data_IF_404204495242
#
_entry.id   IF_404204495242
#
_cell.length_a   1.000
_cell.length_b   1.000
_cell.length_c   1.000
_cell.angle_alpha   90.00
_cell.angle_beta   90.00
_cell.angle_gamma   90.00
#
_symmetry.space_group_name_H-M   'P 1'
#
loop_
_entity.id
_entity.type
_entity.pdbx_description
1 polymer ?
#
# COMPACT_ATOMS: atom_id res chain seq x y z
N UNK A 1 -13.36 -6.17 -3.19
CA UNK A 1 -13.02 -7.36 -2.94
C UNK A 1 -12.69 -7.49 -1.53
N UNK A 2 -12.80 -8.48 -0.84
CA UNK A 2 -13.30 -8.77 -0.05
C UNK A 2 -11.41 -9.66 0.68
N UNK A 3 -10.47 -8.89 1.47
CA UNK A 3 -9.49 -9.08 1.81
C UNK A 3 -9.45 -9.39 3.36
N UNK A 4 -9.02 -10.69 4.04
CA UNK A 4 -9.34 -11.07 5.39
C UNK A 4 -8.06 -11.21 6.03
N UNK A 5 -6.73 -11.25 5.53
CA UNK A 5 -5.64 -11.67 6.22
C UNK A 5 -3.94 -11.32 5.52
N UNK A 6 -3.13 -11.13 5.58
CA UNK A 6 -1.69 -10.68 4.67
C UNK A 6 -1.76 -11.61 3.60
N UNK A 7 -2.10 -12.83 3.48
CA UNK A 7 -1.63 -13.60 2.82
C UNK A 7 -2.41 -13.45 1.56
N UNK A 8 -3.50 -12.90 1.27
CA UNK A 8 -4.54 -12.31 0.46
C UNK A 8 -4.26 -10.88 0.23
N UNK A 9 -3.39 -10.38 1.21
CA UNK A 9 -3.38 -9.07 0.49
C UNK A 9 -2.08 -8.90 -0.01
N UNK A 10 -1.14 -10.33 -0.47
CA UNK A 10 0.35 -9.92 -0.89
C UNK A 10 -0.35 -10.86 -2.12
N UNK A 11 -1.07 -11.76 -2.03
CA UNK A 11 -1.43 -12.33 -3.79
C UNK A 11 -2.87 -10.75 -4.28
N UNK A 12 -3.30 -9.86 -4.06
CA UNK A 12 -3.83 -8.99 -4.36
C UNK A 12 -2.93 -7.80 -4.90
N UNK A 13 -1.89 -7.50 -3.93
CA UNK A 13 -0.63 -6.81 -4.58
C UNK A 13 0.62 -7.41 -5.67
N UNK A 14 0.50 -8.84 -5.79
CA UNK A 14 1.10 -9.14 -6.44
C UNK A 14 0.87 -9.46 -8.29
N UNK A 15 -1.21 -9.74 -8.19
CA UNK A 15 -1.94 -9.72 -9.21
C UNK A 15 -1.76 -7.49 -10.02
N UNK A 16 -1.32 -6.86 -9.23
CA UNK A 16 -0.80 -5.79 -9.91
C UNK A 16 -2.59 -4.79 -9.50
N UNK A 17 -3.54 -4.87 -8.58
CA UNK A 17 -4.33 -4.18 -8.36
C UNK A 17 -4.15 -2.94 -8.04
N UNK A 18 -5.21 -2.04 -8.08
CA UNK A 18 -4.69 -0.62 -7.72
C UNK A 18 -5.29 -0.25 -6.03
N UNK A 19 -4.93 0.68 -5.72
CA UNK A 19 -5.16 0.41 -4.02
C UNK A 19 -5.43 2.37 -4.07
N UNK A 20 -6.66 2.73 -3.27
CA UNK A 20 -6.37 3.60 -2.76
C UNK A 20 -5.84 3.87 -1.43
N UNK A 21 -5.24 5.56 -1.25
CA UNK A 21 -4.55 5.49 0.45
C UNK A 21 -6.02 6.31 0.78
N UNK A 22 -6.39 5.53 1.59
CA UNK A 22 -7.61 6.31 2.33
C UNK A 22 -7.57 7.49 3.88
N UNK A 23 -6.57 6.73 4.52
CA UNK A 23 -5.80 7.80 5.13
C UNK A 23 -4.90 7.27 5.27
N UNK A 24 -3.45 8.16 5.71
CA UNK A 24 -2.05 7.98 6.02
C UNK A 24 -1.90 9.13 7.59
N UNK A 25 -2.08 8.41 8.38
CA UNK A 25 -1.70 8.94 9.64
C UNK A 25 0.12 9.73 10.12
N UNK A 26 0.79 9.16 9.38
CA UNK A 26 2.29 9.90 9.53
C UNK A 26 2.72 10.71 8.26
N UNK A 27 2.14 10.48 6.74
CA UNK A 27 1.86 11.34 5.78
C UNK A 27 0.93 11.94 5.20
N UNK A 28 0.13 12.67 5.71
CA UNK A 28 -1.50 13.22 4.82
C UNK A 28 -1.43 14.23 4.05
N UNK A 29 -0.21 13.89 3.23
CA UNK A 29 -0.38 14.84 1.20
C UNK A 29 -0.30 12.91 0.93
N UNK A 30 -0.45 11.92 1.42
CA UNK A 30 -0.78 10.49 0.40
C UNK A 30 -1.79 10.05 0.45
N UNK A 31 -3.15 10.56 1.19
CA UNK A 31 -4.71 10.39 1.07
C UNK A 31 -4.60 10.64 -0.12
N UNK A 32 -6.10 10.19 -0.55
CA UNK A 32 -6.64 10.08 -1.60
C UNK A 32 -5.87 9.58 -3.23
N UNK A 33 -4.47 9.35 -2.95
CA UNK A 33 -3.63 8.70 -4.00
C UNK A 33 -4.03 7.69 -4.45
N UNK A 34 -3.99 7.25 -5.48
CA UNK A 34 -4.42 6.12 -6.55
C UNK A 34 -3.33 5.60 -6.70
N UNK A 35 -2.58 4.36 -6.03
CA UNK A 35 -1.65 3.65 -5.97
C UNK A 35 -1.31 2.31 -7.09
N UNK A 36 -0.47 2.16 -7.60
CA UNK A 36 -0.23 0.46 -8.59
C UNK A 36 0.81 -0.26 -7.93
N UNK A 37 1.26 -1.47 -7.43
CA UNK A 37 2.24 -2.46 -7.22
C UNK A 37 3.22 -1.97 -8.77
N UNK A 38 4.62 -1.61 -8.20
CA UNK A 38 5.32 -1.63 -9.50
C UNK A 38 6.25 -2.65 -9.13
N UNK A 39 6.86 -2.81 -8.39
CA UNK A 39 8.04 -3.59 -7.79
C UNK A 39 7.71 -4.90 -6.81
N UNK A 40 7.56 -5.72 -6.65
CA UNK A 40 6.99 -7.08 -5.52
C UNK A 40 8.11 -7.65 -5.32
N UNK A 41 8.18 -7.96 -4.19
CA UNK A 41 9.13 -8.31 -2.75
C UNK A 41 8.40 -9.55 -1.89
N UNK A 42 9.31 -10.23 -1.33
CA UNK A 42 8.82 -10.93 -0.55
C UNK A 42 8.20 -10.18 0.95
N UNK A 43 9.09 -9.20 1.37
CA UNK A 43 8.93 -8.17 2.33
C UNK A 43 8.22 -7.13 2.19
N UNK A 44 8.09 -7.14 1.20
CA UNK A 44 6.93 -5.48 0.62
C UNK A 44 7.54 -5.64 -0.74
N UNK A 45 6.85 -3.96 -1.35
CA UNK A 45 6.91 -3.42 -2.55
C UNK A 45 6.24 -2.10 -2.35
N UNK A 46 7.23 -1.77 -3.47
CA UNK A 46 7.16 -0.50 -4.28
C UNK A 46 5.93 -0.08 -5.01
N UNK A 47 5.19 0.74 -4.56
CA UNK A 47 4.20 1.50 -5.88
C UNK A 47 4.40 2.71 -6.22
N UNK A 48 3.86 2.76 -7.43
CA UNK A 48 4.01 4.12 -8.09
C UNK A 48 2.76 5.29 -8.25
N UNK A 49 2.01 6.11 -8.66
CA UNK A 49 1.00 6.88 -8.53
C UNK A 49 0.61 6.57 -9.75
N UNK A 50 -0.62 6.28 -10.28
CA UNK A 50 -1.57 5.85 -10.96
C UNK A 50 -1.61 6.99 -11.87
N UNK A 51 -1.66 7.00 -13.51
CA UNK A 51 -1.68 8.06 -14.33
C UNK A 51 -0.33 9.19 -14.21
N UNK A 52 0.34 9.21 -13.30
CA UNK A 52 1.18 10.50 -12.80
C UNK A 52 2.92 9.62 -12.89
N UNK A 53 3.38 9.83 -14.14
CA UNK A 53 4.44 9.08 -14.57
C UNK A 53 5.55 10.05 -13.63
N UNK A 54 5.72 11.48 -13.68
CA UNK A 54 6.78 12.18 -13.51
C UNK A 54 6.31 12.74 -12.56
N UNK A 55 5.46 12.15 -11.17
CA UNK A 55 4.89 12.46 -9.76
C UNK A 55 6.56 12.18 -8.62
N UNK A 56 6.83 12.79 -7.90
CA UNK A 56 7.61 12.57 -6.86
C UNK A 56 7.59 11.19 -6.25
N UNK A 57 6.70 11.00 -6.25
CA UNK A 57 6.20 9.33 -5.76
C UNK A 57 7.07 8.11 -6.81
N UNK A 58 6.16 8.53 -8.12
CA UNK A 58 6.87 7.59 -9.22
C UNK A 58 8.31 7.81 -9.06
N UNK A 59 8.60 8.63 -9.16
CA UNK A 59 10.07 8.65 -9.37
C UNK A 59 11.46 8.18 -8.23
N UNK A 60 10.55 8.20 -7.13
CA UNK A 60 11.55 8.26 -6.26
C UNK A 60 11.91 6.56 -6.13
N UNK A 61 13.13 6.14 -5.47
CA UNK A 61 14.14 4.78 -5.68
C UNK A 61 14.31 4.62 -7.29
N UNK A 62 14.74 5.43 -7.55
CA UNK A 62 15.25 5.12 -9.12
C UNK A 62 14.11 4.70 -10.07
N UNK A 63 13.06 5.22 -9.83
CA UNK A 63 11.42 4.63 -10.55
C UNK A 63 11.01 3.71 -10.18
N UNK A 64 11.44 3.43 -9.42
CA UNK A 64 10.87 1.82 -8.56
C UNK A 64 9.36 2.35 -7.64
N UNK A 65 9.50 3.71 -7.29
CA UNK A 65 8.02 3.97 -6.67
C UNK A 65 8.14 4.32 -5.20
N UNK A 66 7.32 4.71 -4.30
CA UNK A 66 7.59 4.30 -2.95
C UNK A 66 7.74 2.91 -2.29
N UNK A 67 8.75 2.77 -0.79
CA UNK A 67 8.55 1.31 -0.31
C UNK A 67 8.00 1.27 0.71
N UNK A 68 6.69 -0.02 0.71
CA UNK A 68 6.06 -0.39 1.31
C UNK A 68 5.82 -1.58 2.29
N UNK A 69 6.42 -1.72 3.48
CA UNK A 69 7.07 -2.74 3.80
C UNK A 69 5.59 -3.88 4.60
N UNK A 70 5.42 -5.73 4.46
CA UNK A 70 4.29 -5.66 4.70
C UNK A 70 4.71 -6.27 6.68
N UNK A 71 5.81 -6.56 6.97
CA UNK A 71 5.50 -6.80 8.26
C UNK A 71 5.24 -7.75 8.25
N UNK A 72 4.62 -7.99 10.04
CA UNK A 72 4.05 -9.28 10.02
C UNK A 72 2.88 -9.18 10.23
N UNK A 73 1.99 -10.27 10.23
CA UNK A 73 0.59 -10.59 9.78
C UNK A 73 -0.17 -9.74 11.09
N UNK A 74 0.07 -9.68 12.60
CA UNK A 74 -0.36 -8.56 13.85
C UNK A 74 -0.73 -7.38 13.19
N UNK A 75 0.69 -6.71 12.61
CA UNK A 75 0.39 -5.74 11.84
C UNK A 75 -0.63 -5.06 11.19
N UNK A 76 -1.41 -5.65 10.62
CA UNK A 76 -2.34 -5.71 9.88
C UNK A 76 -4.10 -6.32 10.56
N UNK A 77 -5.15 -5.25 10.38
CA UNK A 77 -6.39 -5.03 10.55
C UNK A 77 -6.92 -4.97 8.95
N UNK A 78 -7.49 -6.17 9.10
CA UNK A 78 -9.22 -6.19 7.70
C UNK A 78 -9.88 -5.64 8.03
N UNK A 79 -10.98 -4.86 7.95
CA UNK A 79 -12.36 -4.62 8.17
C UNK A 79 -12.91 -3.98 7.10
N UNK A 80 -14.42 -4.71 6.60
CA UNK A 80 -14.75 -3.57 5.39
C UNK A 80 -14.34 -2.82 4.24
N UNK A 81 -13.66 -4.17 3.61
CA UNK A 81 -12.63 -3.61 2.67
C UNK A 81 -11.59 -2.91 3.29
N UNK A 82 -10.86 -2.15 4.13
CA UNK A 82 -10.05 -1.97 4.33
C UNK A 82 -8.86 -2.60 4.83
N UNK A 83 -7.56 -2.34 4.70
CA UNK A 83 -6.73 -3.30 5.25
C UNK A 83 -5.78 -1.91 6.01
N UNK A 84 -5.90 -1.92 7.05
CA UNK A 84 -5.06 -1.11 7.71
C UNK A 84 -4.03 -1.65 8.30
N UNK A 85 -2.86 -0.79 8.10
CA UNK A 85 -1.19 -1.20 8.87
C UNK A 85 -0.85 -0.22 10.22
N UNK A 86 -0.41 -1.06 10.82
CA UNK A 86 0.46 -0.12 12.53
C UNK A 86 1.50 -0.99 12.42
N UNK A 87 2.16 0.06 12.74
CA UNK A 87 3.80 -0.64 12.70
C UNK A 87 4.48 -0.20 13.95
N UNK A 88 4.81 -1.00 14.90
CA UNK A 88 5.27 -1.07 16.53
C UNK A 88 4.23 -0.41 17.71
N UNK A 89 3.02 -0.37 17.42
CA UNK A 89 1.87 -0.12 17.74
C UNK A 89 1.40 1.24 17.31
N UNK A 90 1.82 1.91 16.41
CA UNK A 90 1.31 3.07 15.55
C UNK A 90 0.49 3.16 14.85
N UNK A 91 -0.46 3.31 14.10
CA UNK A 91 -1.00 3.65 12.58
C UNK A 91 -0.40 4.39 11.55
N UNK A 92 0.27 3.86 10.43
CA UNK A 92 0.55 4.11 9.61
C UNK A 92 -0.51 4.49 8.67
N UNK A 93 -1.00 3.87 8.17
CA UNK A 93 -2.12 4.27 7.06
C UNK A 93 -3.34 3.23 6.85
N UNK A 94 -4.54 3.19 6.24
CA UNK A 94 -5.26 2.64 5.61
C UNK A 94 -5.53 2.74 4.04
N UNK A 95 -5.63 1.21 3.58
CA UNK A 95 -5.42 1.20 2.22
C UNK A 95 -6.94 0.56 1.84
N UNK A 96 -7.45 0.94 0.64
CA UNK A 96 -8.69 -0.11 0.32
C UNK A 96 -8.33 -0.62 -1.66
N UNK A 97 -8.55 -1.29 -2.05
CA UNK A 97 -8.31 -2.15 -3.28
C UNK A 97 -9.34 -1.57 -4.67
N UNK A 98 -9.39 -0.90 -5.45
CA UNK A 98 -10.26 -0.56 -6.17
C UNK A 98 -10.20 -1.33 -7.05
#
# INVERSE_FOLDING_TARGET
MEIKNLAQLKRVIKEGHKFIIRKHYIRSEYEGQIRKPNVVQTNGFYSIEDGKPDSKITLANNGKGSWIEYGKASDWKFENGICKQSFRGREVWEIEFI
#
